data_IF_189565631153
#
_entry.id   IF_189565631153
#
_cell.length_a   1.000
_cell.length_b   1.000
_cell.length_c   1.000
_cell.angle_alpha   90.00
_cell.angle_beta   90.00
_cell.angle_gamma   90.00
#
_symmetry.space_group_name_H-M   'P 1'
#
loop_
_entity.id
_entity.type
_entity.pdbx_description
1 polymer ?
#
# COMPACT_ATOMS: atom_id res chain seq x y z
N UNK A 1 -45.98 -10.21 -40.40
CA UNK A 1 -44.55 -9.85 -40.20
C UNK A 1 -44.41 -10.10 -38.90
N UNK A 2 -43.68 -11.13 -38.26
CA UNK A 2 -43.14 -11.27 -37.28
C UNK A 2 -41.91 -10.25 -37.00
N UNK A 3 -42.04 -9.07 -35.81
CA UNK A 3 -40.98 -8.88 -35.07
C UNK A 3 -40.87 -8.80 -33.74
N UNK A 4 -40.39 -10.00 -33.43
CA UNK A 4 -39.59 -10.72 -31.89
C UNK A 4 -38.21 -9.93 -31.92
N UNK A 5 -37.76 -9.27 -31.10
CA UNK A 5 -36.89 -9.13 -30.33
C UNK A 5 -36.94 -8.42 -28.94
N UNK A 6 -37.27 -9.11 -28.16
CA UNK A 6 -36.53 -9.08 -26.81
C UNK A 6 -35.03 -7.98 -26.64
N UNK A 7 -34.70 -7.54 -25.87
CA UNK A 7 -33.83 -7.38 -24.63
C UNK A 7 -33.76 -6.51 -23.69
N UNK A 8 -34.09 -6.65 -22.48
CA UNK A 8 -33.53 -6.94 -20.68
C UNK A 8 -33.06 -5.18 -20.72
N UNK A 9 -33.93 -4.93 -19.98
CA UNK A 9 -33.30 -4.44 -18.50
C UNK A 9 -31.68 -4.50 -18.37
N UNK A 10 -31.59 -2.85 -18.51
CA UNK A 10 -30.48 -2.55 -17.94
C UNK A 10 -30.46 -1.89 -16.26
N UNK A 11 -30.14 -3.14 -15.81
CA UNK A 11 -30.37 -3.27 -14.41
C UNK A 11 -29.06 -2.03 -14.08
N UNK A 12 -29.59 -1.12 -13.20
CA UNK A 12 -28.16 -0.15 -12.68
C UNK A 12 -26.38 -0.94 -12.45
N UNK A 13 -25.68 -0.99 -13.01
CA UNK A 13 -24.56 -1.62 -12.79
C UNK A 13 -24.03 -1.17 -11.48
N UNK A 14 -24.23 -1.99 -10.25
CA UNK A 14 -23.64 -1.34 -9.27
C UNK A 14 -22.04 -1.19 -9.35
N UNK A 15 -21.91 0.12 -9.37
CA UNK A 15 -21.32 0.70 -9.45
C UNK A 15 -20.17 0.92 -7.73
N UNK A 16 -20.24 -1.19 -7.77
CA UNK A 16 -19.13 -1.63 -6.25
C UNK A 16 -17.70 -1.02 -6.83
N UNK A 17 -17.75 0.31 -6.85
CA UNK A 17 -16.04 0.83 -6.75
C UNK A 17 -16.28 0.61 -4.78
N UNK A 18 -16.43 -0.58 -4.22
CA UNK A 18 -15.36 -1.34 -3.27
C UNK A 18 -14.12 -0.62 -4.02
N UNK A 19 -13.76 0.78 -3.99
CA UNK A 19 -12.26 1.23 -4.09
C UNK A 19 -11.50 0.38 -3.25
N UNK A 20 -11.10 -0.64 -3.81
CA UNK A 20 -10.38 -1.77 -3.57
C UNK A 20 -9.24 -1.81 -2.45
N UNK A 21 -9.20 -1.35 -1.30
CA UNK A 21 -8.43 -1.46 -0.66
C UNK A 21 -7.19 -1.87 -0.99
N UNK A 22 -6.12 -1.17 -1.54
CA UNK A 22 -5.24 -2.20 -1.90
C UNK A 22 -4.69 -3.41 -1.01
N UNK A 23 -4.24 -4.49 -1.60
CA UNK A 23 -4.40 -5.92 -0.56
C UNK A 23 -3.43 -5.65 0.32
N UNK A 24 -3.51 -4.96 1.74
CA UNK A 24 -2.77 -5.04 2.81
C UNK A 24 -1.58 -5.71 2.99
N UNK A 25 -0.50 -5.60 2.76
CA UNK A 25 0.94 -6.41 2.87
C UNK A 25 0.41 -7.31 4.01
N UNK A 26 0.88 -8.36 3.74
CA UNK A 26 0.90 -9.33 5.09
C UNK A 26 2.19 -8.88 6.43
N UNK A 27 2.03 -9.20 7.43
CA UNK A 27 3.11 -8.89 8.68
C UNK A 27 4.70 -8.86 7.86
N UNK A 28 4.76 -9.63 7.63
CA UNK A 28 6.35 -10.14 7.09
C UNK A 28 6.43 -9.62 6.36
N UNK A 29 5.59 -9.11 4.75
CA UNK A 29 5.99 -8.38 4.09
C UNK A 29 5.99 -6.63 4.17
N UNK A 30 5.54 -6.28 5.57
CA UNK A 30 5.70 -5.19 5.63
C UNK A 30 7.24 -5.30 6.81
N UNK A 31 6.90 -6.06 7.63
CA UNK A 31 8.53 -6.56 8.11
C UNK A 31 9.92 -6.44 6.88
N UNK A 32 9.64 -6.73 6.01
CA UNK A 32 10.60 -6.79 4.82
C UNK A 32 10.56 -5.34 4.23
N UNK A 33 10.08 -4.54 4.16
CA UNK A 33 9.88 -3.30 3.18
C UNK A 33 10.39 -2.56 4.15
N UNK A 34 10.39 -2.73 5.26
CA UNK A 34 10.96 -1.59 6.95
C UNK A 34 12.17 -1.73 6.57
N UNK A 35 12.85 -3.17 6.43
CA UNK A 35 14.18 -3.92 7.07
C UNK A 35 14.96 -3.21 5.40
N UNK A 36 14.43 -3.38 4.26
CA UNK A 36 14.50 -2.84 3.23
C UNK A 36 15.08 -1.38 3.36
N UNK A 37 14.18 -0.55 3.87
CA UNK A 37 14.01 0.95 3.73
C UNK A 37 15.82 1.48 4.96
N UNK A 38 15.81 0.50 6.00
CA UNK A 38 16.69 0.76 7.03
C UNK A 38 18.45 0.28 6.25
N UNK A 39 18.00 -0.75 5.33
CA UNK A 39 18.94 -1.01 4.94
C UNK A 39 20.06 -0.36 3.84
N UNK A 40 18.92 -0.02 2.76
CA UNK A 40 18.84 1.24 1.70
C UNK A 40 19.04 2.53 2.29
N UNK A 41 18.16 3.04 3.03
CA UNK A 41 18.99 4.31 3.29
C UNK A 41 19.83 4.68 4.40
N UNK A 42 20.63 3.66 5.19
CA UNK A 42 21.40 3.96 6.01
C UNK A 42 20.81 3.87 7.43
N UNK A 43 19.70 4.14 7.40
CA UNK A 43 18.47 4.58 8.71
C UNK A 43 18.98 3.78 10.08
N UNK A 44 19.85 4.57 11.38
CA UNK A 44 19.94 4.66 12.51
C UNK A 44 18.74 4.16 13.42
N UNK A 45 19.13 2.88 14.47
CA UNK A 45 17.63 2.20 14.75
C UNK A 45 17.14 3.14 16.15
N UNK A 46 18.41 4.14 16.63
CA UNK A 46 18.08 5.10 17.27
C UNK A 46 17.14 6.47 16.90
N UNK A 47 17.37 6.58 15.58
CA UNK A 47 16.61 7.65 15.13
C UNK A 47 15.15 7.57 15.50
N UNK A 48 14.65 8.63 15.76
CA UNK A 48 13.41 9.13 15.78
C UNK A 48 12.84 8.84 14.53
N UNK A 49 11.46 7.60 14.23
CA UNK A 49 10.58 7.96 13.07
C UNK A 49 9.68 8.94 13.09
N UNK A 50 8.87 8.98 14.34
CA UNK A 50 7.85 9.70 15.08
C UNK A 50 7.56 10.49 16.19
N UNK A 51 6.97 11.54 15.97
CA UNK A 51 7.22 12.05 17.87
C UNK A 51 5.69 12.73 17.99
N UNK A 52 4.91 11.96 18.62
CA UNK A 52 3.51 12.81 18.78
C UNK A 52 3.30 13.25 20.44
N UNK A 53 3.64 14.24 20.57
CA UNK A 53 3.24 14.34 21.86
C UNK A 53 4.70 13.77 22.40
N UNK A 54 4.63 13.26 23.83
CA UNK A 54 5.37 12.62 24.54
C UNK A 54 5.60 11.24 24.40
N UNK A 55 4.74 10.81 23.09
CA UNK A 55 5.29 9.46 22.21
C UNK A 55 6.05 9.60 21.29
N UNK A 56 7.35 8.33 21.46
CA UNK A 56 8.46 8.96 20.51
C UNK A 56 8.49 7.24 20.19
N UNK A 57 8.23 7.19 18.74
CA UNK A 57 9.01 5.94 18.20
C UNK A 57 10.03 5.73 17.31
N UNK A 58 10.93 4.78 17.22
CA UNK A 58 12.42 5.24 16.67
C UNK A 58 12.48 4.07 15.50
N UNK A 59 12.58 4.08 14.69
CA UNK A 59 13.16 3.31 13.77
C UNK A 59 13.24 1.72 14.06
N UNK A 60 13.88 1.41 14.69
CA UNK A 60 14.49 0.03 15.44
C UNK A 60 12.72 -0.67 16.22
N UNK A 61 12.12 0.20 16.89
CA UNK A 61 10.62 0.02 17.40
C UNK A 61 9.40 -0.85 16.31
N UNK A 62 10.21 0.04 15.36
CA UNK A 62 9.28 -0.36 14.00
C UNK A 62 8.71 -2.01 14.09
N UNK A 63 9.62 -2.74 13.65
CA UNK A 63 9.68 -4.00 13.27
C UNK A 63 9.31 -5.00 14.79
N UNK A 64 9.13 -4.56 15.86
CA UNK A 64 8.97 -5.46 17.26
C UNK A 64 7.17 -4.84 17.04
N UNK A 65 6.70 -3.78 16.69
CA UNK A 65 5.61 -3.11 16.51
C UNK A 65 4.58 -3.90 15.77
N UNK A 66 5.29 -4.39 14.36
CA UNK A 66 4.85 -5.11 13.41
C UNK A 66 4.59 -6.25 13.59
N UNK A 67 5.62 -7.35 14.48
CA UNK A 67 5.76 -8.41 14.97
C UNK A 67 4.52 -8.76 16.20
N UNK A 68 4.12 -7.76 17.42
CA UNK A 68 3.15 -7.92 18.27
C UNK A 68 2.40 -7.72 17.77
N UNK A 69 1.98 -7.09 16.57
CA UNK A 69 0.79 -6.23 15.79
C UNK A 69 -0.38 -5.36 16.88
N UNK A 70 0.48 -4.63 17.57
CA UNK A 70 0.14 -3.66 18.46
C UNK A 70 -0.66 -2.63 17.36
N UNK A 71 -1.59 -1.67 18.15
CA UNK A 71 -2.39 -0.71 17.38
C UNK A 71 -1.48 0.28 16.30
N UNK A 72 -0.14 0.90 16.87
CA UNK A 72 0.40 1.14 16.35
C UNK A 72 1.34 0.11 14.99
N UNK A 73 1.74 -0.65 15.00
CA UNK A 73 2.09 -1.88 13.90
C UNK A 73 0.91 -1.66 13.11
N UNK A 74 -0.50 -2.09 13.73
CA UNK A 74 -1.07 -2.06 12.22
C UNK A 74 -1.56 -0.74 11.75
N UNK A 75 -1.67 0.53 12.00
CA UNK A 75 -1.25 1.96 11.83
C UNK A 75 -0.37 1.28 10.59
N UNK A 76 1.12 1.31 10.85
CA UNK A 76 2.15 1.04 10.46
C UNK A 76 1.81 0.11 8.97
N UNK A 77 1.64 -0.61 9.23
CA UNK A 77 1.28 -2.17 8.26
C UNK A 77 0.07 -1.23 6.83
N UNK A 78 -0.52 -0.61 7.36
CA UNK A 78 -1.53 0.35 6.31
C UNK A 78 -1.14 1.09 5.77
N UNK A 79 -0.06 2.17 6.29
CA UNK A 79 1.08 2.69 6.00
C UNK A 79 1.86 2.65 5.28
N UNK A 80 2.64 1.50 5.51
CA UNK A 80 3.62 0.94 4.17
C UNK A 80 2.69 -0.22 3.14
N UNK A 81 1.52 -0.50 3.64
CA UNK A 81 0.92 -0.96 2.09
C UNK A 81 0.63 0.63 0.85
N UNK A 82 0.30 1.10 1.57
CA UNK A 82 -0.53 2.42 0.93
C UNK A 82 0.67 2.89 0.29
N UNK A 83 2.06 3.03 0.88
CA UNK A 83 3.31 3.77 0.39
C UNK A 83 3.69 2.82 -0.85
N UNK A 84 3.46 1.43 -0.86
CA UNK A 84 3.76 1.05 -1.56
C UNK A 84 2.98 0.94 -3.04
N UNK A 85 1.61 0.98 -2.63
CA UNK A 85 0.95 1.33 -3.61
C UNK A 85 1.08 2.58 -4.77
N UNK A 86 1.46 3.35 -3.94
CA UNK A 86 1.89 4.75 -4.58
C UNK A 86 2.84 4.62 -5.43
N UNK A 87 4.24 3.57 -4.77
CA UNK A 87 5.43 3.73 -5.67
C UNK A 87 5.24 2.76 -6.44
N UNK A 88 4.38 1.78 -6.86
CA UNK A 88 4.22 0.39 -7.90
C UNK A 88 3.25 1.31 -9.06
N UNK A 89 2.69 2.73 -8.38
CA UNK A 89 1.51 3.41 -9.47
C UNK A 89 2.26 4.40 -10.48
N UNK A 90 3.75 4.76 -9.66
CA UNK A 90 4.59 5.63 -10.31
C UNK A 90 5.99 4.63 -11.04
N UNK A 91 5.80 3.29 -10.93
CA UNK A 91 6.51 2.70 -12.02
C UNK A 91 5.59 2.04 -13.04
N UNK A 92 4.86 2.62 -13.60
CA UNK A 92 4.14 1.97 -14.58
C UNK A 92 2.36 2.68 -14.56
N UNK A 93 1.67 3.25 -15.77
CA UNK A 93 1.90 2.97 -16.94
C UNK A 93 1.88 3.89 -18.12
N UNK A 94 2.51 4.45 -18.19
CA UNK A 94 3.65 5.22 -19.26
C UNK A 94 4.82 4.86 -20.04
N UNK A 95 4.48 3.35 -20.53
CA UNK A 95 5.40 2.76 -21.89
C UNK A 95 5.62 4.60 -23.19
N UNK A 96 6.29 5.09 -23.40
CA UNK A 96 6.68 5.85 -24.51
C UNK A 96 7.88 5.20 -24.89
N UNK A 97 7.49 4.17 -25.06
CA UNK A 97 8.95 3.57 -26.92
C UNK A 97 9.18 5.06 -27.25
N UNK A 98 10.52 5.38 -27.19
CA UNK A 98 11.55 6.26 -27.81
C UNK A 98 13.34 6.40 -28.27
N UNK A 99 13.37 5.73 -29.32
CA UNK A 99 14.48 5.39 -29.75
C UNK A 99 15.92 5.66 -29.61
N UNK A 100 16.32 4.63 -29.43
CA UNK A 100 17.73 5.21 -30.93
C UNK A 100 18.87 5.50 -30.31
N UNK A 101 20.06 4.78 -30.37
CA UNK A 101 21.30 5.33 -30.32
C UNK A 101 22.40 4.05 -30.52
#
# INVERSE_FOLDING_TARGET
MADESERKDSEPIPTNTEESEPPLLTKEEAIAEVKRWIERYKIDQNQVFVRIGEMVIRYGDLIPHLEQGTDEGQLLLRAISRGRVVRQQRVFPGGIDRVQG
#
